data_IF_484839331771
#
_entry.id   IF_484839331771
#
_cell.length_a   1.000
_cell.length_b   1.000
_cell.length_c   1.000
_cell.angle_alpha   90.00
_cell.angle_beta   90.00
_cell.angle_gamma   90.00
#
_symmetry.space_group_name_H-M   'P 1'
#
loop_
_entity.id
_entity.type
_entity.pdbx_description
1 polymer ?
#
# COMPACT_ATOMS: atom_id res chain seq x y z
N UNK A 1 9.11 -2.85 -26.84
CA UNK A 1 9.52 -2.49 -25.59
C UNK A 1 8.38 -2.74 -24.81
N UNK A 2 8.19 -3.56 -23.66
CA UNK A 2 7.06 -3.90 -23.03
C UNK A 2 7.74 -2.61 -21.60
N UNK A 3 6.61 -1.65 -21.40
CA UNK A 3 7.16 -0.44 -20.76
C UNK A 3 7.44 -0.79 -18.95
N UNK A 4 8.39 -0.18 -18.55
CA UNK A 4 8.79 -0.38 -17.44
C UNK A 4 8.36 -0.25 -16.04
N UNK A 5 8.24 -1.00 -15.08
CA UNK A 5 7.49 -1.34 -14.03
C UNK A 5 7.49 -0.13 -13.45
N UNK A 6 6.70 0.48 -12.67
CA UNK A 6 7.15 1.56 -12.13
C UNK A 6 6.83 1.14 -10.58
N UNK A 7 7.28 1.16 -9.62
CA UNK A 7 6.98 1.35 -7.98
C UNK A 7 6.97 2.94 -7.30
N UNK A 8 5.21 3.03 -6.67
CA UNK A 8 5.83 4.01 -5.94
C UNK A 8 5.22 3.91 -4.32
N UNK A 9 6.73 4.48 -3.80
CA UNK A 9 6.30 4.02 -2.42
C UNK A 9 5.88 5.65 -1.44
N UNK A 10 4.98 5.71 -1.27
CA UNK A 10 4.78 6.40 -0.25
C UNK A 10 4.65 6.69 0.96
N UNK A 11 5.94 7.27 0.79
CA UNK A 11 6.26 7.66 2.57
C UNK A 11 6.49 9.27 3.14
N UNK A 12 7.18 9.31 4.18
CA UNK A 12 7.34 10.81 4.76
C UNK A 12 8.78 10.65 5.31
N UNK A 13 9.24 12.09 5.59
CA UNK A 13 10.60 12.02 6.01
C UNK A 13 11.11 11.94 7.64
N UNK A 14 9.86 11.72 8.62
CA UNK A 14 9.38 11.11 10.19
C UNK A 14 9.18 9.51 9.65
N UNK A 15 9.52 8.57 8.56
CA UNK A 15 9.36 7.60 8.36
C UNK A 15 11.10 6.97 7.56
N UNK A 16 12.02 7.73 7.96
CA UNK A 16 13.62 7.28 6.74
C UNK A 16 13.80 6.11 7.26
N UNK A 17 13.68 5.86 8.87
CA UNK A 17 14.21 4.80 9.70
C UNK A 17 13.77 3.09 8.78
N UNK A 18 12.66 3.25 8.52
CA UNK A 18 11.64 2.69 7.24
C UNK A 18 12.84 2.07 6.35
N UNK A 19 13.27 3.31 5.50
CA UNK A 19 13.65 2.88 4.37
C UNK A 19 14.78 1.84 3.62
N UNK A 20 16.04 2.34 4.55
CA UNK A 20 16.84 1.34 4.29
C UNK A 20 16.65 -0.55 4.67
N UNK A 21 15.55 -0.76 6.14
CA UNK A 21 15.05 -1.86 5.91
C UNK A 21 14.30 -2.35 4.48
N UNK A 22 13.22 -1.58 4.17
CA UNK A 22 12.75 -1.70 3.41
C UNK A 22 12.83 -1.44 1.93
N UNK A 23 14.40 -1.14 1.54
CA UNK A 23 15.04 -1.46 0.46
C UNK A 23 16.10 -2.30 0.06
N UNK A 24 16.43 -3.07 1.39
CA UNK A 24 17.09 -4.09 1.47
C UNK A 24 16.27 -5.52 1.53
N UNK A 25 15.05 -5.14 2.10
CA UNK A 25 14.16 -6.22 1.43
C UNK A 25 13.87 -6.33 0.08
N UNK A 26 13.45 -5.54 -0.38
CA UNK A 26 13.12 -5.31 -1.89
C UNK A 26 13.98 -5.48 -2.49
N UNK A 27 15.43 -5.28 -2.75
CA UNK A 27 16.16 -5.95 -3.32
C UNK A 27 16.46 -7.13 -3.18
N UNK A 28 16.21 -8.16 -2.31
CA UNK A 28 16.42 -9.43 -1.54
C UNK A 28 15.25 -10.23 -2.35
N UNK A 29 14.08 -9.61 -2.31
CA UNK A 29 12.47 -10.42 -2.61
C UNK A 29 12.21 -10.25 -3.97
N UNK A 30 12.53 -8.74 -4.59
CA UNK A 30 12.18 -8.42 -5.93
C UNK A 30 13.08 -9.08 -6.89
N UNK A 31 12.91 -10.73 -6.88
CA UNK A 31 13.89 -11.20 -8.16
C UNK A 31 13.58 -11.04 -9.85
N UNK A 32 13.26 -10.19 -9.99
CA UNK A 32 12.81 -9.61 -11.23
C UNK A 32 13.38 -8.60 -12.13
N UNK A 33 12.94 -7.99 -13.33
CA UNK A 33 13.78 -6.92 -13.90
C UNK A 33 13.66 -5.78 -12.66
N UNK A 34 14.12 -4.86 -12.45
CA UNK A 34 14.52 -3.85 -11.39
C UNK A 34 12.91 -2.62 -11.98
N UNK A 35 12.14 -2.10 -11.04
CA UNK A 35 11.16 -1.73 -11.78
C UNK A 35 11.97 0.07 -11.47
N UNK A 36 11.89 1.31 -11.80
CA UNK A 36 12.15 2.09 -11.41
C UNK A 36 11.30 2.52 -10.27
N UNK A 37 12.06 3.29 -9.25
CA UNK A 37 11.56 3.52 -7.89
C UNK A 37 10.35 4.29 -7.76
N UNK A 38 9.69 5.13 -7.33
CA UNK A 38 9.80 6.65 -6.97
C UNK A 38 9.40 6.78 -5.56
N UNK A 39 10.31 7.25 -4.04
CA UNK A 39 9.88 7.19 -3.31
C UNK A 39 9.41 8.56 -2.63
N UNK A 40 8.34 8.87 -2.43
CA UNK A 40 7.33 10.08 -2.53
C UNK A 40 7.68 10.77 -0.75
N UNK A 41 8.97 11.56 -0.68
CA UNK A 41 9.65 12.09 0.43
C UNK A 41 9.15 13.71 0.64
N UNK A 42 9.47 13.80 1.71
CA UNK A 42 9.26 15.50 2.18
C UNK A 42 10.20 16.53 1.72
N UNK A 43 11.50 16.75 2.14
CA UNK A 43 13.03 17.48 1.53
C UNK A 43 13.75 16.22 1.95
N UNK A 44 13.91 15.39 2.38
CA UNK A 44 15.14 14.70 2.58
C UNK A 44 15.07 13.45 1.10
N UNK A 45 16.65 13.20 0.67
CA UNK A 45 16.87 11.90 -0.50
C UNK A 45 16.82 10.85 0.06
N UNK A 46 17.05 10.25 -0.77
CA UNK A 46 17.71 8.62 -0.59
C UNK A 46 17.91 7.89 -1.21
N UNK A 47 19.08 7.02 -1.49
CA UNK A 47 19.76 5.87 -2.32
C UNK A 47 20.00 4.76 -2.06
N UNK A 48 19.71 3.53 -2.55
CA UNK A 48 20.56 2.06 -2.33
C UNK A 48 21.00 1.52 -3.78
N UNK A 49 22.07 0.79 -3.20
CA UNK A 49 23.12 0.41 -4.44
C UNK A 49 22.23 -0.17 -4.80
N UNK A 50 22.22 -0.82 -6.67
CA UNK A 50 21.61 -1.45 -7.30
C UNK A 50 19.63 -1.58 -7.72
N UNK A 51 19.35 0.12 -6.77
CA UNK A 51 18.48 0.37 -7.26
C UNK A 51 17.54 1.83 -7.53
N UNK A 52 17.21 2.18 -8.80
CA UNK A 52 16.67 3.13 -9.30
C UNK A 52 15.53 4.18 -8.57
N UNK A 53 16.46 4.80 -7.36
CA UNK A 53 15.64 5.25 -6.89
C UNK A 53 15.51 7.05 -6.99
N UNK A 54 14.52 7.12 -7.24
CA UNK A 54 14.03 8.89 -7.79
C UNK A 54 13.34 9.64 -6.01
N UNK A 55 13.80 10.41 -5.05
CA UNK A 55 12.85 11.17 -4.14
C UNK A 55 11.94 12.28 -4.45
N UNK A 56 10.89 12.23 -4.48
CA UNK A 56 9.96 13.13 -4.85
C UNK A 56 10.10 14.67 -4.23
N UNK A 57 10.38 14.49 -2.96
CA UNK A 57 11.01 16.13 -2.39
C UNK A 57 9.77 17.17 -2.53
N UNK A 58 8.26 16.80 -2.14
CA UNK A 58 7.70 17.35 -2.52
C UNK A 58 7.41 18.88 -1.77
N UNK A 59 8.03 19.08 -0.51
CA UNK A 59 8.08 19.61 0.60
C UNK A 59 8.80 21.39 0.28
N UNK A 60 9.96 20.44 -0.69
CA UNK A 60 11.04 22.06 -1.29
C UNK A 60 10.51 22.82 -1.38
N UNK A 61 10.72 24.71 -1.15
CA UNK A 61 10.64 25.50 -2.24
C UNK A 61 9.25 26.04 -1.60
N UNK A 62 8.78 24.98 -0.37
CA UNK A 62 7.08 25.42 -0.08
C UNK A 62 7.31 26.54 1.12
N UNK A 63 6.72 27.62 0.75
CA UNK A 63 6.11 28.45 2.55
C UNK A 63 5.04 27.79 3.20
N UNK A 64 5.16 27.53 4.27
CA UNK A 64 4.65 27.47 5.50
C UNK A 64 4.60 25.73 6.16
N UNK A 65 3.90 25.75 6.84
CA UNK A 65 4.24 24.37 7.78
C UNK A 65 4.14 22.87 7.13
N UNK A 66 3.77 21.77 8.09
CA UNK A 66 4.10 20.57 7.64
C UNK A 66 2.60 20.33 6.84
N UNK A 67 3.44 19.09 5.75
CA UNK A 67 2.74 18.75 4.47
C UNK A 67 1.65 18.09 5.07
N UNK A 68 0.17 18.32 4.93
CA UNK A 68 -0.49 16.96 5.28
C UNK A 68 -0.22 15.52 3.67
N UNK A 69 -0.96 14.10 4.39
CA UNK A 69 -0.99 13.08 3.75
C UNK A 69 -1.33 13.02 2.70
N UNK A 70 -2.88 14.16 2.14
CA UNK A 70 -2.66 13.92 0.88
C UNK A 70 -2.56 15.05 -0.12
N UNK A 71 -2.20 15.82 0.81
CA UNK A 71 -1.11 16.99 0.07
C UNK A 71 0.29 16.43 -1.07
N UNK A 72 1.10 15.96 -0.08
CA UNK A 72 1.98 14.92 0.10
C UNK A 72 1.71 13.70 -1.05
N UNK A 73 0.83 12.99 -1.03
CA UNK A 73 0.40 11.66 -1.90
C UNK A 73 -0.04 12.56 -3.19
N UNK A 74 -0.82 13.32 -3.70
CA UNK A 74 -1.04 14.01 -4.77
C UNK A 74 0.30 15.01 -5.54
N UNK A 75 0.97 15.81 -4.86
CA UNK A 75 2.02 16.52 -5.20
C UNK A 75 3.36 15.08 -5.93
N UNK A 76 3.35 14.45 -5.18
CA UNK A 76 3.94 12.88 -5.26
C UNK A 76 3.62 12.22 -6.92
N UNK A 77 2.00 11.91 -6.76
CA UNK A 77 1.82 11.52 -8.07
C UNK A 77 2.04 12.36 -9.41
N UNK A 78 1.97 13.53 -9.01
CA UNK A 78 1.96 14.91 -10.11
C UNK A 78 3.23 15.01 -10.97
N UNK A 79 4.38 13.96 -9.59
CA UNK A 79 5.96 13.91 -10.56
C UNK A 79 6.12 12.61 -11.15
N UNK A 80 5.19 11.65 -10.99
CA UNK A 80 5.04 10.61 -11.96
C UNK A 80 4.85 10.69 -13.18
N UNK A 81 5.95 10.14 -13.62
CA UNK A 81 5.95 9.82 -15.54
C UNK A 81 4.70 8.86 -16.17
N UNK A 82 4.96 8.00 -15.24
CA UNK A 82 4.28 6.91 -16.08
C UNK A 82 2.60 6.71 -15.30
N UNK A 83 1.72 5.82 -16.64
CA UNK A 83 0.58 6.04 -16.57
C UNK A 83 -0.17 4.83 -15.23
N UNK A 84 0.84 4.16 -14.77
CA UNK A 84 0.95 3.01 -14.26
C UNK A 84 1.84 3.25 -13.33
N UNK A 85 1.12 2.75 -11.31
CA UNK A 85 2.37 2.38 -10.14
C UNK A 85 1.70 1.29 -9.88
N UNK A 86 2.99 0.43 -9.55
CA UNK A 86 2.19 -0.57 -8.11
C UNK A 86 2.32 0.34 -6.95
N UNK A 87 1.75 0.50 -6.03
CA UNK A 87 1.61 1.78 -5.12
C UNK A 87 1.93 0.47 -3.40
N UNK A 88 2.96 1.30 -3.20
CA UNK A 88 3.54 0.62 -1.56
C UNK A 88 3.74 1.60 -0.42
N UNK A 89 3.28 1.24 0.47
CA UNK A 89 3.94 1.76 2.01
C UNK A 89 5.35 1.26 2.43
N UNK A 90 5.91 2.39 3.00
CA UNK A 90 7.73 2.11 3.05
C UNK A 90 7.57 0.75 4.25
N UNK A 91 6.67 0.55 5.19
CA UNK A 91 6.58 -0.25 6.07
C UNK A 91 5.69 -1.52 5.63
N UNK A 92 5.62 -1.39 4.42
CA UNK A 92 5.49 -3.27 3.90
C UNK A 92 6.71 -4.04 3.45
N UNK A 93 7.08 -4.60 4.09
CA UNK A 93 8.38 -5.34 3.95
C UNK A 93 8.11 -6.71 4.10
N UNK A 94 8.72 -6.83 2.82
CA UNK A 94 9.12 -8.01 1.98
C UNK A 94 9.41 -9.10 2.99
N UNK A 95 8.93 -10.49 3.53
CA UNK A 95 9.42 -11.26 3.65
C UNK A 95 9.87 -12.69 3.07
N UNK A 96 9.59 -12.56 1.41
CA UNK A 96 9.66 -13.99 0.89
C UNK A 96 9.83 -13.53 -0.82
N UNK A 97 10.26 -14.40 -1.81
CA UNK A 97 10.26 -13.61 -3.26
C UNK A 97 9.01 -13.44 -3.73
N UNK A 98 8.55 -12.44 -4.44
CA UNK A 98 7.57 -11.75 -5.03
C UNK A 98 7.21 -12.62 -6.05
N UNK A 99 6.05 -13.00 -6.29
CA UNK A 99 5.74 -13.53 -7.51
C UNK A 99 5.51 -12.69 -8.61
N UNK A 100 6.52 -12.32 -9.73
CA UNK A 100 6.68 -11.40 -10.68
C UNK A 100 6.37 -11.69 -11.72
N UNK A 101 5.41 -12.89 -12.12
CA UNK A 101 4.99 -13.56 -13.18
C UNK A 101 3.47 -12.80 -13.26
N UNK A 102 2.85 -12.64 -11.66
CA UNK A 102 1.73 -12.52 -11.71
C UNK A 102 1.38 -11.05 -11.33
N UNK A 103 2.74 -10.30 -10.92
CA UNK A 103 2.54 -9.29 -11.11
C UNK A 103 2.54 -8.02 -12.25
N UNK A 104 3.41 -9.23 -12.99
CA UNK A 104 3.74 -8.42 -14.81
C UNK A 104 2.28 -8.81 -15.54
N UNK A 105 1.50 -10.39 -15.47
CA UNK A 105 0.38 -9.71 -15.71
C UNK A 105 -0.55 -8.70 -15.15
N UNK A 106 -0.71 -8.96 -14.03
CA UNK A 106 -1.54 -7.96 -13.22
C UNK A 106 -1.28 -6.56 -14.43
N UNK A 107 -0.02 -5.99 -14.08
CA UNK A 107 0.55 -4.92 -15.58
C UNK A 107 -0.01 -5.15 -16.29
N UNK A 108 -0.12 -6.17 -16.94
CA UNK A 108 -0.31 -6.17 -18.39
C UNK A 108 -1.77 -5.86 -18.48
N UNK A 109 -2.82 -6.24 -17.42
CA UNK A 109 -4.54 -6.00 -17.44
C UNK A 109 -5.25 -4.49 -17.40
N UNK A 110 -3.78 -4.15 -16.17
CA UNK A 110 -4.27 -3.08 -16.04
C UNK A 110 -3.96 -2.25 -17.52
N UNK A 111 -2.77 -1.96 -18.22
CA UNK A 111 -2.45 -1.66 -19.10
C UNK A 111 -3.34 -1.44 -20.52
N UNK A 112 -3.76 -2.79 -20.62
CA UNK A 112 -4.87 -3.00 -21.79
C UNK A 112 -6.62 -2.61 -21.49
N UNK A 113 -6.49 -1.87 -20.51
CA UNK A 113 -8.20 -2.01 -20.45
C UNK A 113 -8.04 -0.43 -19.30
N UNK A 114 -8.18 0.22 -20.48
CA UNK A 114 -8.78 1.80 -19.50
C UNK A 114 -9.33 2.26 -18.53
N UNK A 115 -10.30 1.16 -18.83
CA UNK A 115 -11.49 0.86 -17.19
C UNK A 115 -11.10 0.79 -16.44
N UNK A 116 -9.97 0.14 -15.88
CA UNK A 116 -9.74 0.01 -14.39
C UNK A 116 -8.67 1.14 -13.71
N UNK A 117 -9.41 1.34 -12.86
CA UNK A 117 -8.41 1.94 -12.38
C UNK A 117 -7.10 1.83 -10.72
N UNK A 118 -7.38 0.16 -10.45
CA UNK A 118 -7.09 -0.48 -9.75
C UNK A 118 -6.89 -1.55 -9.83
N UNK A 119 -5.79 -2.06 -9.58
CA UNK A 119 -5.80 -3.72 -8.95
C UNK A 119 -4.83 -4.36 -7.70
N UNK A 120 -6.04 -4.84 -6.80
CA UNK A 120 -5.57 -5.11 -5.07
C UNK A 120 -4.94 -6.34 -5.24
N UNK A 121 -3.58 -5.99 -4.87
CA UNK A 121 -2.72 -7.32 -4.71
C UNK A 121 -2.87 -7.94 -3.72
N UNK A 122 -3.23 -7.34 -1.74
CA UNK A 122 -3.87 -8.04 -1.05
C UNK A 122 -4.42 -7.12 -0.62
N UNK A 123 -5.19 -8.60 -0.11
CA UNK A 123 -7.03 -8.23 0.54
C UNK A 123 -6.82 -8.72 2.39
N UNK A 124 -6.57 -7.65 2.92
CA UNK A 124 -6.88 -7.73 3.87
C UNK A 124 -8.67 -7.65 4.52
N UNK A 125 -9.40 -8.98 5.06
CA UNK A 125 -10.87 -8.59 5.69
C UNK A 125 -11.81 -7.71 4.51
N UNK A 126 -11.80 -8.33 3.29
CA UNK A 126 -11.89 -7.34 1.96
C UNK A 126 -13.59 -7.32 2.38
N UNK A 127 -14.00 -6.06 2.06
CA UNK A 127 -15.86 -5.79 2.19
C UNK A 127 -16.29 -6.33 -0.04
N UNK A 128 -17.11 -7.21 0.40
CA UNK A 128 -17.50 -8.24 -0.98
C UNK A 128 -18.61 -6.78 -0.71
N UNK A 129 -19.52 -6.98 -2.36
CA UNK A 129 -19.62 -8.86 -3.11
C UNK A 129 -18.27 -8.35 -4.10
N UNK A 130 -17.90 -9.90 -4.33
CA UNK A 130 -17.14 -9.85 -5.54
C UNK A 130 -17.44 -10.55 -6.58
N UNK A 131 -16.92 -10.33 -7.85
CA UNK A 131 -17.79 -11.13 -8.73
C UNK A 131 -16.38 -11.26 -9.75
N UNK A 132 -16.24 -12.39 -10.35
CA UNK A 132 -15.12 -13.08 -11.48
C UNK A 132 -14.90 -12.15 -12.97
N UNK A 133 -13.97 -11.95 -13.05
CA UNK A 133 -13.65 -10.66 -14.00
C UNK A 133 -13.52 -11.89 -15.17
N UNK A 134 -13.09 -11.55 -16.36
CA UNK A 134 -12.74 -12.04 -17.51
C UNK A 134 -11.35 -12.58 -17.33
N UNK A 135 -10.78 -11.98 -16.65
CA UNK A 135 -9.10 -12.96 -16.24
C UNK A 135 -9.20 -13.89 -15.22
N UNK A 136 -8.84 -14.84 -14.95
CA UNK A 136 -9.26 -16.15 -13.99
C UNK A 136 -8.71 -15.95 -12.61
N UNK A 137 -7.65 -15.46 -12.72
CA UNK A 137 -6.65 -14.63 -11.33
C UNK A 137 -7.53 -13.19 -11.13
N UNK A 138 -8.34 -12.58 -11.38
CA UNK A 138 -8.44 -11.57 -11.01
C UNK A 138 -10.49 -11.73 -10.86
N UNK A 139 -10.57 -10.96 -9.71
CA UNK A 139 -12.63 -11.21 -9.23
C UNK A 139 -12.20 -9.25 -9.83
N UNK A 140 -13.97 -8.56 -9.79
CA UNK A 140 -14.19 -7.56 -9.85
C UNK A 140 -15.00 -7.40 -8.43
N UNK A 141 -14.11 -5.83 -7.54
CA UNK A 141 -14.47 -5.19 -6.57
C UNK A 141 -16.24 -4.66 -6.89
N UNK A 142 -17.31 -5.22 -6.42
CA UNK A 142 -18.48 -4.49 -6.48
C UNK A 142 -18.30 -2.98 -5.72
N UNK A 143 -19.38 -1.54 -6.87
CA UNK A 143 -18.98 -0.61 -6.83
C UNK A 143 -19.39 0.02 -5.65
N UNK A 144 -20.82 -0.72 -5.16
CA UNK A 144 -21.24 -0.10 -3.38
C UNK A 144 -20.16 -0.60 -2.22
N UNK A 145 -19.44 -1.68 -3.11
CA UNK A 145 -18.44 -2.08 -1.41
C UNK A 145 -17.72 -0.76 -0.94
N UNK A 146 -17.88 -1.47 0.31
CA UNK A 146 -17.04 -0.48 1.21
C UNK A 146 -15.48 -0.66 1.42
N UNK A 147 -14.39 0.35 1.78
CA UNK A 147 -13.35 0.00 1.44
C UNK A 147 -12.72 -0.33 -0.13
N UNK A 148 -13.44 -0.16 -1.15
CA UNK A 148 -13.29 -0.69 -2.68
C UNK A 148 -12.01 0.38 -2.76
N UNK A 149 -11.38 1.70 -2.61
CA UNK A 149 -10.48 2.51 -3.23
C UNK A 149 -9.42 2.00 -1.37
N UNK A 150 -8.64 1.05 -1.35
CA UNK A 150 -7.41 0.39 -0.40
C UNK A 150 -6.12 1.08 -0.86
N UNK A 151 -5.40 1.31 0.11
CA UNK A 151 -3.74 1.43 0.29
C UNK A 151 -2.99 0.36 0.56
N UNK A 152 -3.41 -0.62 0.94
CA UNK A 152 -2.17 -1.80 0.94
C UNK A 152 -1.90 -2.32 -1.24
N UNK A 153 -0.82 -2.87 -1.19
CA UNK A 153 -0.06 -3.23 -2.46
C UNK A 153 -1.45 -3.04 -3.55
N UNK A 154 -1.38 -2.50 -4.69
CA UNK A 154 -1.58 -2.60 -6.13
C UNK A 154 -1.26 -1.43 -7.02
N UNK A 155 -1.85 -2.05 -7.61
CA UNK A 155 -1.39 -1.56 -8.91
C UNK A 155 -2.64 -0.30 -9.19
N UNK A 156 -2.11 0.83 -9.54
CA UNK A 156 -3.07 1.96 -10.14
C UNK A 156 -2.63 2.66 -11.22
N UNK A 157 -3.71 3.54 -11.83
CA UNK A 157 -3.24 4.16 -12.98
C UNK A 157 -3.51 5.57 -12.04
N UNK A 158 -1.97 6.26 -12.46
CA UNK A 158 -1.64 7.32 -11.90
C UNK A 158 -2.48 8.72 -11.70
N UNK A 159 -3.00 8.72 -12.37
CA UNK A 159 -4.21 9.77 -12.69
C UNK A 159 -5.32 9.90 -12.05
N UNK A 160 -6.08 8.34 -11.20
CA UNK A 160 -7.50 8.04 -11.14
C UNK A 160 -7.13 8.02 -9.70
N UNK A 161 -5.38 7.61 -9.22
CA UNK A 161 -5.52 7.50 -7.87
C UNK A 161 -4.87 9.14 -7.26
N UNK A 162 -4.24 10.06 -8.04
CA UNK A 162 -4.50 11.05 -7.73
C UNK A 162 -5.91 12.55 -7.61
N UNK A 163 -6.85 11.78 -8.13
CA UNK A 163 -8.20 12.39 -7.90
C UNK A 163 -8.68 11.91 -7.57
N UNK A 164 -8.98 10.81 -6.35
CA UNK A 164 -9.31 10.00 -5.36
C UNK A 164 -8.57 11.26 -4.07
N UNK A 165 -7.77 11.27 -4.62
CA UNK A 165 -6.96 11.99 -3.23
C UNK A 165 -7.84 13.52 -2.32
N UNK A 166 -7.68 13.80 -1.81
CA UNK A 166 -8.16 15.23 -0.89
C UNK A 166 -7.20 15.81 -0.19
N UNK A 167 -6.19 16.91 -0.85
CA UNK A 167 -4.96 17.54 0.67
C UNK A 167 -5.40 17.47 1.75
N UNK A 168 -6.08 17.62 2.44
CA UNK A 168 -6.90 17.21 3.85
C UNK A 168 -6.66 16.01 4.21
N UNK A 169 -6.75 14.84 3.37
CA UNK A 169 -7.13 13.83 3.89
C UNK A 169 -5.85 12.74 4.43
N UNK A 170 -6.37 12.28 6.00
CA UNK A 170 -5.33 10.88 5.94
C UNK A 170 -5.87 9.54 5.49
N UNK A 171 -4.69 8.47 5.85
CA UNK A 171 -4.85 7.27 4.81
C UNK A 171 -6.11 6.54 5.13
N UNK A 172 -7.02 6.81 6.21
CA UNK A 172 -8.00 6.11 6.71
C UNK A 172 -8.90 6.83 6.20
N UNK A 173 -9.28 8.49 5.88
CA UNK A 173 -10.27 8.93 5.43
C UNK A 173 -10.11 8.88 4.04
N UNK A 174 -9.17 8.73 3.39
CA UNK A 174 -8.78 8.44 1.90
C UNK A 174 -9.66 6.95 1.38
N UNK A 175 -9.60 6.44 1.98
CA UNK A 175 -9.92 4.77 2.04
C UNK A 175 -11.39 4.74 1.98
N UNK A 176 -11.86 5.53 2.97
CA UNK A 176 -13.04 5.71 3.32
C UNK A 176 -14.05 6.55 2.61
N UNK A 177 -13.67 7.89 1.93
CA UNK A 177 -13.87 9.03 1.16
C UNK A 177 -13.81 8.80 -0.08
N UNK A 178 -12.36 8.01 -0.63
CA UNK A 178 -11.93 7.90 -1.70
C UNK A 178 -12.88 6.44 -2.65
N UNK A 179 -13.29 5.73 -1.85
CA UNK A 179 -14.22 5.13 -1.95
C UNK A 179 -16.10 5.48 -1.92
N UNK A 180 -16.18 6.09 -1.67
CA UNK A 180 -17.52 7.07 -1.68
C UNK A 180 -17.46 7.59 -3.17
N UNK A 181 -16.48 8.43 -3.42
CA UNK A 181 -16.01 9.21 -5.01
C UNK A 181 -15.98 8.38 -5.59
N UNK A 182 -15.50 7.34 -5.67
CA UNK A 182 -15.15 5.85 -6.86
C UNK A 182 -16.72 5.52 -7.27
N UNK A 183 -17.81 5.42 -6.47
CA UNK A 183 -18.81 5.12 -6.51
C UNK A 183 -19.74 5.71 -7.57
N UNK A 184 -19.55 6.55 -7.76
CA UNK A 184 -19.77 7.73 -8.64
C UNK A 184 -18.95 7.76 -9.90
N UNK A 185 -17.75 6.92 -10.57
CA UNK A 185 -17.36 6.69 -11.79
C UNK A 185 -17.51 5.63 -12.25
N UNK A 186 -17.31 5.53 -13.55
CA UNK A 186 -17.19 4.03 -14.38
C UNK A 186 -16.07 3.26 -14.25
N UNK A 187 -15.44 4.06 -13.20
CA UNK A 187 -14.40 3.00 -13.17
C UNK A 187 -14.27 2.23 -12.37
N UNK A 188 -13.40 0.61 -12.96
CA UNK A 188 -13.17 -0.29 -12.41
C UNK A 188 -12.04 -1.16 -11.27
N UNK A 189 -12.35 -1.67 -10.48
CA UNK A 189 -11.78 -2.23 -9.61
C UNK A 189 -11.29 -3.65 -9.05
N UNK A 190 -10.45 -4.35 -9.72
CA UNK A 190 -10.22 -5.38 -9.32
C UNK A 190 -9.45 -6.11 -8.40
N UNK A 191 -9.79 -7.39 -7.94
CA UNK A 191 -8.19 -7.96 -6.71
C UNK A 191 -8.52 -9.22 -7.18
N UNK A 192 -7.07 -9.39 -6.60
CA UNK A 192 -7.04 -11.25 -6.45
C UNK A 192 -8.05 -11.86 -6.51
N UNK A 193 -7.78 -13.12 -6.97
CA UNK A 193 -9.03 -14.28 -6.77
C UNK A 193 -8.23 -14.81 -5.42
N UNK A 194 -9.51 -14.81 -4.35
CA UNK A 194 -9.21 -14.68 -3.17
C UNK A 194 -9.34 -16.52 -3.26
N UNK A 195 -9.72 -17.26 -3.86
CA UNK A 195 -9.77 -18.65 -3.96
C UNK A 195 -8.06 -19.30 -4.50
N UNK A 196 -7.62 -18.54 -5.10
CA UNK A 196 -6.03 -18.90 -5.45
C UNK A 196 -4.93 -18.11 -4.79
N UNK A 197 -5.38 -17.08 -4.42
CA UNK A 197 -3.96 -16.15 -4.09
C UNK A 197 -4.65 -15.70 -2.25
N UNK A 198 -4.65 -16.38 -1.36
CA UNK A 198 -4.93 -16.44 0.17
C UNK A 198 -3.14 -15.31 0.25
N UNK A 199 -3.52 -14.43 1.02
CA UNK A 199 -2.58 -13.27 1.61
C UNK A 199 -1.59 -14.17 2.67
N UNK A 200 -2.05 -15.29 3.57
CA UNK A 200 -1.39 -16.32 4.35
C UNK A 200 -0.02 -17.29 3.89
N UNK A 201 -0.94 -17.81 2.61
CA UNK A 201 -0.16 -19.02 1.69
C UNK A 201 0.19 -19.08 0.70
N UNK A 202 -0.64 -18.15 -0.24
CA UNK A 202 -0.18 -18.31 -1.58
C UNK A 202 -0.58 -16.10 -1.92
N UNK A 203 0.35 -15.67 -1.31
CA UNK A 203 0.50 -13.85 -1.64
C UNK A 203 1.11 -13.67 -2.66
N UNK A 204 1.13 -12.54 -3.30
CA UNK A 204 1.75 -12.17 -4.44
C UNK A 204 2.69 -10.98 -4.34
N UNK A 205 2.42 -10.54 -3.20
CA UNK A 205 3.75 -9.89 -2.26
C UNK A 205 3.12 -10.25 -1.22
N UNK A 206 4.17 -10.74 -0.10
CA UNK A 206 4.47 -11.19 0.53
C UNK A 206 5.05 -10.49 1.84
N UNK A 207 4.09 -9.68 2.29
CA UNK A 207 4.20 -8.73 3.50
C UNK A 207 3.40 -9.01 5.03
N UNK A 208 3.70 -8.49 5.74
CA UNK A 208 2.54 -9.31 6.49
C UNK A 208 1.33 -8.52 6.40
N UNK A 209 0.28 -8.73 6.93
CA UNK A 209 -0.77 -8.72 7.26
C UNK A 209 -1.10 -7.53 8.13
N UNK A 210 -0.48 -7.57 9.08
CA UNK A 210 -0.72 -6.28 10.14
C UNK A 210 0.34 -5.14 10.23
N UNK A 211 0.15 -4.16 10.59
CA UNK A 211 1.07 -2.60 10.60
C UNK A 211 2.53 -3.06 10.93
N UNK A 212 3.33 -2.74 10.55
CA UNK A 212 4.68 -3.03 10.58
C UNK A 212 5.16 -2.15 11.77
N UNK A 213 4.22 -1.16 11.20
CA UNK A 213 5.03 0.45 12.27
C UNK A 213 3.21 0.70 12.55
N UNK A 214 2.87 0.81 13.97
CA UNK A 214 1.54 1.18 14.41
C UNK A 214 1.82 2.30 14.76
N UNK A 215 1.01 3.77 15.14
CA UNK A 215 1.08 4.67 15.32
C UNK A 215 2.48 5.15 16.08
N UNK A 216 3.65 5.26 14.73
CA UNK A 216 4.80 5.16 14.87
C UNK A 216 5.44 4.66 15.86
N UNK A 217 5.02 3.62 16.37
CA UNK A 217 5.92 2.18 16.74
C UNK A 217 6.22 1.15 15.90
N UNK A 218 6.68 0.34 16.29
CA UNK A 218 7.41 -0.81 15.83
C UNK A 218 6.43 -1.94 16.31
N UNK A 219 6.06 -2.72 15.42
CA UNK A 219 5.46 -4.34 16.16
C UNK A 219 6.69 -5.07 16.00
N UNK A 220 6.91 -5.56 17.59
CA UNK A 220 8.19 -6.75 17.47
C UNK A 220 8.31 -7.67 17.21
N UNK A 221 7.08 -8.22 16.90
CA UNK A 221 6.31 -9.35 16.60
C UNK A 221 6.59 -9.79 15.22
N UNK A 222 7.02 -8.68 14.54
CA UNK A 222 7.30 -9.24 13.06
C UNK A 222 8.88 -8.57 12.59
N UNK A 223 8.97 -7.57 12.87
CA UNK A 223 10.37 -6.93 12.80
C UNK A 223 11.28 -7.44 13.67
N UNK A 224 11.32 -8.12 14.72
CA UNK A 224 12.69 -8.51 15.21
C UNK A 224 13.36 -9.58 14.36
N UNK A 225 12.37 -10.80 14.12
CA UNK A 225 12.38 -11.93 13.43
C UNK A 225 13.29 -11.61 12.32
N UNK A 226 12.25 -10.49 11.37
CA UNK A 226 12.78 -10.69 10.28
C UNK A 226 13.65 -9.49 9.64
N UNK A 227 14.00 -8.72 10.94
CA UNK A 227 15.47 -8.21 10.77
C UNK A 227 16.48 -8.85 10.97
N UNK A 228 16.50 -9.52 11.94
CA UNK A 228 17.72 -10.31 12.48
C UNK A 228 17.91 -11.39 11.18
N UNK A 229 16.74 -12.19 10.48
CA UNK A 229 17.01 -13.28 9.61
C UNK A 229 17.50 -12.68 7.97
N UNK A 230 17.31 -11.25 7.95
CA UNK A 230 17.51 -10.58 6.96
C UNK A 230 18.97 -9.91 7.18
N UNK A 231 19.95 -9.50 8.48
CA UNK A 231 20.98 -9.26 8.77
C UNK A 231 20.57 -7.86 8.35
N UNK A 232 19.71 -7.21 9.01
CA UNK A 232 19.51 -5.64 8.61
C UNK A 232 19.45 -5.17 10.27
N UNK A 233 20.32 -4.09 10.23
CA UNK A 233 20.75 -3.19 11.70
C UNK A 233 19.81 -2.42 11.39
N UNK A 234 19.01 -2.25 13.06
CA UNK A 234 18.36 -1.02 12.90
C UNK A 234 18.13 -0.47 14.54
N UNK A 235 18.42 0.85 14.39
CA UNK A 235 17.97 1.57 16.30
C UNK A 235 16.27 1.45 16.68
N UNK A 236 16.07 0.36 17.13
CA UNK A 236 14.55 0.56 17.43
C UNK A 236 14.44 1.09 18.51
N UNK A 237 15.34 1.81 19.40
CA UNK A 237 14.55 3.08 20.12
C UNK A 237 14.38 4.29 19.83
N UNK A 238 14.67 4.65 18.69
CA UNK A 238 14.03 6.00 18.18
C UNK A 238 12.68 5.47 17.93
N UNK A 239 12.07 4.88 17.28
CA UNK A 239 10.69 4.88 17.31
C UNK A 239 10.17 3.79 19.02
N UNK A 240 10.74 3.01 19.30
CA UNK A 240 10.12 2.38 20.30
C UNK A 240 9.51 1.00 20.35
N UNK A 241 8.85 0.35 20.62
CA UNK A 241 7.89 -0.97 20.28
C UNK A 241 6.24 -0.60 21.02
N UNK A 242 5.59 -1.13 19.99
CA UNK A 242 3.81 -0.94 20.39
C UNK A 242 3.92 -2.21 21.60
N UNK A 243 3.69 -0.94 22.68
CA UNK A 243 3.08 -1.95 23.83
C UNK A 243 1.90 -3.17 23.40
N UNK A 244 1.95 -4.12 23.99
CA UNK A 244 1.40 -5.29 23.85
C UNK A 244 -0.18 -4.69 24.41
N UNK A 245 -1.26 -4.56 23.77
CA UNK A 245 -2.47 -4.52 24.18
C UNK A 245 -2.87 -5.50 25.26
N UNK A 246 -2.64 -4.58 26.44
CA UNK A 246 -2.99 -5.17 28.02
C UNK A 246 -4.85 -4.76 27.94
N UNK A 247 -5.45 -6.20 27.75
CA UNK A 247 -6.64 -5.56 27.23
C UNK A 247 -7.63 -4.96 28.32
N UNK A 248 -8.38 -3.86 28.05
CA UNK A 248 -8.92 -2.63 28.33
C UNK A 248 -9.90 -3.76 29.45
N UNK A 249 -9.69 -3.98 30.52
CA UNK A 249 -11.35 -3.89 31.85
C UNK A 249 -12.31 -2.99 31.77
N UNK A 250 -12.39 -2.54 30.60
CA UNK A 250 -14.29 -1.88 30.40
C UNK A 250 -14.14 -1.59 29.17
N UNK A 251 -15.33 -2.11 28.63
CA UNK A 251 -16.89 -1.92 28.71
C UNK A 251 -17.78 -2.93 27.82
N UNK A 252 -18.47 -3.77 28.61
CA UNK A 252 -19.58 -4.76 27.67
C UNK A 252 -20.46 -3.97 27.10
N UNK A 253 -20.63 -2.70 27.18
CA UNK A 253 -21.73 -2.36 26.10
C UNK A 253 -20.75 -1.71 24.34
N UNK A 254 -19.71 -1.75 24.21
CA UNK A 254 -19.53 -1.47 23.33
C UNK A 254 -18.88 -3.36 22.03
N UNK A 255 -19.26 -3.74 22.86
CA UNK A 255 -19.48 -5.54 22.15
C UNK A 255 -21.37 -5.67 21.39
N UNK A 256 -22.07 -4.93 22.56
CA UNK A 256 -23.37 -4.98 21.85
C UNK A 256 -23.52 -4.39 20.97
N UNK A 257 -23.13 -3.17 20.59
CA UNK A 257 -22.79 -2.38 19.49
C UNK A 257 -22.41 -3.10 17.91
N UNK A 258 -20.81 -3.43 18.65
CA UNK A 258 -20.55 -4.54 17.60
C UNK A 258 -21.25 -5.64 16.86
N UNK A 259 -21.97 -6.56 18.00
CA UNK A 259 -22.64 -7.24 17.38
C UNK A 259 -24.04 -7.21 17.22
N UNK A 260 -24.57 -6.20 17.04
CA UNK A 260 -26.15 -5.91 16.00
C UNK A 260 -25.69 -5.09 15.20
N UNK A 261 -24.43 -4.49 14.85
CA UNK A 261 -24.09 -3.77 13.51
C UNK A 261 -23.86 -4.92 12.41
N UNK A 262 -23.63 -6.15 12.80
CA UNK A 262 -23.45 -7.37 11.87
C UNK A 262 -24.39 -8.03 11.66
N UNK A 263 -26.18 -8.23 12.18
CA UNK A 263 -27.24 -8.45 12.07
C UNK A 263 -27.96 -8.03 11.40
N UNK A 264 -27.33 -6.98 10.86
CA UNK A 264 -28.72 -5.90 10.35
C UNK A 264 -27.71 -5.22 9.14
N UNK A 265 -26.96 -6.11 8.07
CA UNK A 265 -26.65 -5.52 6.63
C UNK A 265 -26.79 -7.10 6.06
#
# INVERSE_FOLDING_TARGET
>A
MTPSLSVFVNTCDAYEDCWAPFFQLFERYWQGPPPQIILNTEEKTFAYSGLDITCTQVGLGRDGGRISWGEQLRRGLAKVQNEIVLYMHEDFFLQAPVDIDTIQKCHEVIRSDRTIAAIRLHELGGSGPWTPSEHPFLWEVAKKSPYRVSLQAGFWRTERLGSFVRPHENPWQFEIWGSKRLRWRRDRVLCMNRDQFVPETHPVLPYPCDDTVKKGKWNRDIVCDLFASNGIEVDFAKRGFLEPNIPDRKDPLARRVFARARSIV
#
